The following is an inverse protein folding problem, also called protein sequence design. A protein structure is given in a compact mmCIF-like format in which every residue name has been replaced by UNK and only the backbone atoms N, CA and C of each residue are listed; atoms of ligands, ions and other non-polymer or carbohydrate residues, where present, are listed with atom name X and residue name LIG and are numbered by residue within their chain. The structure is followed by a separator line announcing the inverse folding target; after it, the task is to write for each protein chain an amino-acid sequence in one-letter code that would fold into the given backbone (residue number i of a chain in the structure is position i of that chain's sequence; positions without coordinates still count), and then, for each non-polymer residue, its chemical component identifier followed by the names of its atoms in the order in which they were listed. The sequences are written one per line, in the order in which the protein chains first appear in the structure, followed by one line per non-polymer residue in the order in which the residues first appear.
data_IF_767638321369
#
_entry.id   IF_767638321369
#
_cell.length_a   1.000
_cell.length_b   1.000
_cell.length_c   1.000
_cell.angle_alpha   90.00
_cell.angle_beta   90.00
_cell.angle_gamma   90.00
#
_symmetry.space_group_name_H-M   'P 1'
#
loop_
_entity.id
_entity.type
_entity.pdbx_description
1 polymer ?
#
# COMPACT_ATOMS: atom_id res chain seq x y z
N UNK A 1 7.21 2.22 20.21
CA UNK A 1 6.13 1.95 19.07
C UNK A 1 6.73 2.92 17.93
N UNK A 2 7.26 1.55 16.94
CA UNK A 2 7.53 2.06 15.35
C UNK A 2 6.39 2.73 15.15
N UNK A 3 6.28 3.80 14.61
CA UNK A 3 5.06 4.53 14.15
C UNK A 3 5.57 4.11 12.61
N UNK A 4 4.48 3.68 11.59
CA UNK A 4 4.73 3.61 10.32
C UNK A 4 4.71 5.14 9.90
N UNK A 5 5.99 5.81 9.28
CA UNK A 5 6.14 7.35 9.10
C UNK A 5 6.74 7.56 7.93
N UNK A 6 6.83 6.51 7.27
CA UNK A 6 7.49 7.02 5.70
C UNK A 6 6.42 5.79 4.10
N UNK A 7 5.66 7.27 3.36
CA UNK A 7 4.63 6.36 3.08
C UNK A 7 5.83 6.01 1.57
N UNK A 8 5.39 5.14 0.38
CA UNK A 8 5.55 5.82 -0.91
C UNK A 8 4.42 5.17 -1.40
N UNK A 9 4.15 6.38 -1.78
CA UNK A 9 2.51 6.47 -2.93
C UNK A 9 3.07 6.09 -4.04
N UNK A 10 2.97 5.19 -5.14
CA UNK A 10 2.97 4.60 -6.58
C UNK A 10 1.89 4.76 -6.91
N UNK A 11 1.24 5.44 -7.77
CA UNK A 11 -0.06 5.90 -8.53
C UNK A 11 0.27 5.19 -9.59
N UNK A 12 -0.79 4.48 -10.06
CA UNK A 12 -0.69 3.49 -11.28
C UNK A 12 -2.07 3.58 -12.38
N UNK A 13 -2.14 3.16 -13.27
CA UNK A 13 -3.02 2.87 -14.06
C UNK A 13 -4.26 2.40 -13.44
N UNK A 14 -5.20 2.18 -14.08
CA UNK A 14 -6.55 1.75 -13.08
C UNK A 14 -6.42 0.19 -13.61
N UNK A 15 -6.00 -0.77 -12.60
CA UNK A 15 -5.61 -2.16 -12.27
C UNK A 15 -7.03 -2.99 -11.60
N UNK A 16 -6.99 -4.48 -12.33
CA UNK A 16 -7.87 -5.11 -11.71
C UNK A 16 -7.47 -5.74 -10.26
N UNK A 17 -7.90 -5.95 -9.12
CA UNK A 17 -7.42 -6.12 -7.76
C UNK A 17 -6.33 -7.68 -7.74
N UNK A 18 -7.16 -8.63 -8.43
CA UNK A 18 -6.11 -9.83 -8.37
C UNK A 18 -5.24 -9.57 -8.86
N UNK A 19 -4.84 -8.59 -10.17
CA UNK A 19 -3.58 -8.84 -11.03
C UNK A 19 -2.32 -7.80 -9.98
N UNK A 20 -2.91 -7.12 -9.46
CA UNK A 20 -2.13 -5.96 -8.81
C UNK A 20 -1.40 -6.71 -7.42
N UNK A 21 -2.71 -7.00 -6.97
CA UNK A 21 -1.99 -7.89 -5.36
C UNK A 21 -0.92 -8.82 -5.49
N UNK A 22 -1.66 -9.89 -6.86
CA UNK A 22 -0.58 -10.87 -6.85
C UNK A 22 0.84 -10.47 -7.13
N UNK A 23 1.19 -9.42 -8.37
CA UNK A 23 2.22 -8.83 -8.59
C UNK A 23 2.94 -8.58 -7.49
N UNK A 24 2.70 -7.91 -6.75
CA UNK A 24 3.40 -6.80 -5.36
C UNK A 24 3.31 -7.93 -4.32
N UNK A 25 2.84 -9.13 -4.62
CA UNK A 25 3.28 -9.84 -3.52
C UNK A 25 3.84 -11.02 -3.87
N UNK A 26 4.08 -11.39 -5.11
CA UNK A 26 4.96 -12.28 -5.79
C UNK A 26 6.88 -11.40 -5.50
N UNK A 27 6.32 -9.38 -5.72
CA UNK A 27 8.05 -9.05 -5.45
C UNK A 27 8.01 -9.27 -4.21
N UNK A 28 7.45 -8.86 -3.55
CA UNK A 28 7.91 -8.93 -1.74
C UNK A 28 8.24 -10.18 -1.78
N UNK A 29 8.05 -11.26 -2.04
CA UNK A 29 8.08 -12.48 -1.88
C UNK A 29 9.42 -12.85 -2.49
N UNK A 30 10.07 -12.62 -3.52
CA UNK A 30 11.29 -12.53 -4.32
C UNK A 30 12.57 -11.96 -3.36
N UNK A 31 11.92 -10.44 -2.68
CA UNK A 31 12.46 -9.72 -1.57
C UNK A 31 12.66 -10.38 -0.58
N UNK A 32 12.16 -11.20 0.05
CA UNK A 32 12.45 -12.55 1.68
C UNK A 32 11.62 -11.43 2.37
N UNK A 33 10.26 -10.92 2.06
CA UNK A 33 9.45 -10.29 2.89
C UNK A 33 8.16 -11.89 2.86
N UNK A 34 7.22 -11.74 4.09
CA UNK A 34 6.40 -12.87 4.27
C UNK A 34 5.59 -12.21 4.91
N UNK A 35 3.81 -12.48 4.11
CA UNK A 35 2.89 -11.90 4.91
C UNK A 35 2.93 -12.01 6.89
N UNK A 36 2.83 -10.75 7.50
CA UNK A 36 2.57 -10.97 8.82
C UNK A 36 1.70 -11.92 9.45
N UNK A 37 2.20 -13.21 10.86
CA UNK A 37 1.48 -13.48 11.02
C UNK A 37 0.95 -13.87 12.30
N UNK A 38 1.13 -12.54 12.89
CA UNK A 38 0.46 -12.31 14.43
C UNK A 38 -0.01 -11.19 14.29
N UNK A 39 -0.17 -10.95 15.57
CA UNK A 39 -1.72 -10.29 15.86
C UNK A 39 -2.39 -8.50 15.48
N UNK A 40 -1.35 -7.94 14.44
CA UNK A 40 -1.10 -6.86 14.30
C UNK A 40 -1.27 -6.90 12.42
N UNK A 41 -1.31 -7.68 11.86
CA UNK A 41 -1.21 -7.85 10.42
C UNK A 41 -2.74 -7.35 10.17
N UNK A 42 -2.57 -6.07 9.65
CA UNK A 42 -3.60 -4.88 9.26
C UNK A 42 -4.40 -5.78 8.23
N UNK A 43 -5.65 -6.17 7.87
CA UNK A 43 -6.15 -6.52 7.02
C UNK A 43 -7.68 -5.33 6.81
N UNK A 44 -7.27 -3.78 6.36
CA UNK A 44 -8.79 -3.18 6.08
C UNK A 44 -8.94 -3.67 5.00
N UNK A 45 -10.50 -4.18 4.77
CA UNK A 45 -11.01 -4.29 3.35
C UNK A 45 -11.81 -2.48 3.67
N UNK A 46 -11.80 -1.19 2.71
CA UNK A 46 -12.45 -0.25 2.71
C UNK A 46 -13.93 -0.53 2.47
N UNK A 47 -14.57 -1.26 3.36
CA UNK A 47 -15.76 -2.01 3.24
C UNK A 47 -16.75 -1.20 3.53
N UNK A 48 -17.13 -0.14 2.35
CA UNK A 48 -18.56 0.56 2.45
C UNK A 48 -19.97 -0.07 2.55
N UNK A 49 -20.37 -0.10 3.80
CA UNK A 49 -21.72 0.66 3.99
C UNK A 49 -22.33 0.25 5.17
N UNK A 50 -22.97 1.01 5.94
CA UNK A 50 -24.28 1.18 6.40
C UNK A 50 -24.54 0.08 6.93
N UNK A 51 -24.20 0.55 8.59
CA UNK A 51 -24.35 -0.28 9.86
C UNK A 51 -24.17 0.95 10.97
N UNK A 52 -25.51 0.83 11.79
CA UNK A 52 -25.51 2.43 12.82
C UNK A 52 -24.97 1.42 14.28
N UNK A 53 -23.84 0.28 13.89
CA UNK A 53 -23.63 -0.41 14.76
C UNK A 53 -22.24 -0.14 14.73
N UNK A 54 -21.63 0.48 13.95
CA UNK A 54 -19.60 0.71 13.81
C UNK A 54 -19.27 1.55 14.95
N UNK A 55 -19.72 1.82 15.80
CA UNK A 55 -19.10 2.65 16.77
C UNK A 55 -17.87 1.99 17.65
N UNK A 56 -17.87 0.37 17.37
CA UNK A 56 -17.60 -0.58 18.52
C UNK A 56 -16.23 -1.07 17.49
N UNK A 57 -15.81 -1.15 16.39
CA UNK A 57 -14.91 -2.40 15.46
C UNK A 57 -14.31 -1.74 14.85
N UNK A 58 -14.48 -0.24 14.16
CA UNK A 58 -13.47 0.41 13.46
C UNK A 58 -12.14 0.19 14.00
N UNK A 59 -11.38 -0.05 15.08
CA UNK A 59 -9.89 -0.34 15.63
C UNK A 59 -9.61 -1.75 16.05
N UNK A 60 -10.47 -2.81 15.65
CA UNK A 60 -10.22 -4.00 15.92
C UNK A 60 -8.98 -4.45 14.64
N UNK A 61 -8.03 -4.17 15.23
CA UNK A 61 -6.78 -5.10 14.37
C UNK A 61 -7.28 -6.42 14.28
N UNK A 62 -8.02 -7.23 13.29
CA UNK A 62 -8.35 -8.92 13.28
C UNK A 62 -6.96 -9.39 13.26
N UNK A 63 -6.46 -10.31 14.34
CA UNK A 63 -5.30 -10.95 13.90
C UNK A 63 -5.71 -11.90 12.89
N UNK A 64 -4.69 -12.02 11.83
CA UNK A 64 -4.52 -12.64 10.65
C UNK A 64 -4.80 -14.21 11.08
N UNK A 65 -6.32 -14.66 10.83
CA UNK A 65 -6.51 -16.02 10.77
C UNK A 65 -5.68 -16.81 10.15
N UNK A 66 -5.77 -16.28 8.86
CA UNK A 66 -4.81 -17.13 7.86
C UNK A 66 -4.63 -16.30 6.82
N UNK A 67 -3.04 -15.96 6.92
CA UNK A 67 -2.69 -15.36 6.14
C UNK A 67 -2.84 -15.45 4.27
N UNK A 68 -2.93 -16.46 4.17
CA UNK A 68 -3.40 -17.10 2.63
C UNK A 68 -4.98 -17.07 1.88
N UNK A 69 -5.93 -16.66 3.04
CA UNK A 69 -7.39 -16.42 2.94
C UNK A 69 -7.41 -14.75 2.75
N UNK A 70 -6.79 -14.18 3.57
CA UNK A 70 -6.68 -12.28 3.71
C UNK A 70 -6.03 -11.81 2.38
N UNK A 71 -4.84 -12.74 1.70
CA UNK A 71 -4.57 -12.54 0.24
C UNK A 71 -5.45 -12.50 -0.32
N UNK A 72 -6.31 -13.99 -0.19
CA UNK A 72 -7.00 -14.25 -1.71
C UNK A 72 -8.23 -13.36 -1.64
N UNK A 73 -8.55 -13.13 -0.46
CA UNK A 73 -9.78 -11.13 -0.09
C UNK A 73 -9.35 -10.31 -0.95
N UNK A 74 -7.90 -10.20 -0.50
CA UNK A 74 -8.13 -8.72 -1.08
C UNK A 74 -7.76 -8.64 -2.61
N UNK A 75 -7.41 -10.13 -3.30
CA UNK A 75 -7.81 -10.22 -4.55
C UNK A 75 -8.81 -9.77 -5.27
N UNK A 76 -9.87 -9.84 -4.60
CA UNK A 76 -10.90 -9.78 -4.98
C UNK A 76 -11.97 -8.13 -4.54
N UNK A 77 -11.38 -8.04 -3.79
CA UNK A 77 -11.47 -6.65 -3.35
C UNK A 77 -10.98 -5.28 -4.14
N UNK A 78 -11.51 -3.79 -4.62
CA UNK A 78 -10.96 -2.75 -4.81
C UNK A 78 -10.58 -1.95 -4.07
N UNK A 79 -9.77 -2.80 -2.74
CA UNK A 79 -8.75 -1.57 -1.61
C UNK A 79 -8.80 -2.34 -0.65
N UNK A 80 -7.56 -2.10 0.06
CA UNK A 80 -7.14 -2.48 1.68
C UNK A 80 -5.85 -2.36 1.96
N UNK A 81 -5.31 -3.08 2.51
CA UNK A 81 -3.95 -3.44 3.01
C UNK A 81 -3.61 -4.50 3.73
N UNK A 82 -2.36 -5.11 3.64
CA UNK A 82 -1.97 -6.45 4.05
C UNK A 82 -0.48 -5.94 4.52
N UNK A 83 0.14 -6.74 6.26
CA UNK A 83 1.11 -6.14 6.60
C UNK A 83 2.14 -7.84 5.85
N UNK A 84 3.28 -7.36 5.74
CA UNK A 84 4.41 -8.07 5.48
C UNK A 84 5.60 -7.70 6.42
N UNK A 85 6.63 -8.89 6.97
CA UNK A 85 7.59 -9.21 7.33
C UNK A 85 8.87 -9.52 6.96
N UNK A 86 10.07 -9.25 7.61
CA UNK A 86 11.37 -9.89 6.92
C UNK A 86 11.84 -11.20 8.07
N UNK A 87 12.57 -11.66 7.73
CA UNK A 87 13.21 -12.60 8.61
C UNK A 87 13.41 -11.73 9.87
N UNK A 88 14.03 -10.76 9.75
CA UNK A 88 14.85 -9.79 10.71
C UNK A 88 13.33 -9.17 11.91
N UNK A 89 12.19 -9.44 11.46
CA UNK A 89 11.13 -8.50 11.92
C UNK A 89 11.01 -7.28 11.47
N UNK A 90 11.67 -7.11 10.65
CA UNK A 90 11.22 -5.27 9.69
C UNK A 90 9.70 -5.49 8.86
N UNK A 91 9.23 -4.62 9.68
CA UNK A 91 7.31 -4.45 8.97
C UNK A 91 7.22 -3.73 7.82
N UNK A 92 6.36 -4.25 7.05
CA UNK A 92 6.32 -3.09 5.81
C UNK A 92 4.31 -3.50 5.76
N UNK A 93 3.99 -2.37 5.54
CA UNK A 93 2.29 -2.38 5.17
C UNK A 93 2.25 -1.82 3.84
N UNK A 94 1.33 -2.81 3.22
CA UNK A 94 0.76 -2.18 2.01
C UNK A 94 -0.53 -2.10 1.50
N UNK A 95 -0.50 -0.98 1.37
CA UNK A 95 -2.08 -0.37 1.13
C UNK A 95 -2.35 -0.29 -0.35
N UNK A 96 -3.59 -0.40 -0.81
CA UNK A 96 -3.88 -0.44 -1.97
C UNK A 96 -5.44 0.03 -2.01
N UNK A 97 -5.75 1.17 -2.81
CA UNK A 97 -6.29 1.95 -2.77
C UNK A 97 -7.27 1.89 -4.03
N UNK A 98 -8.33 2.19 -4.30
CA UNK A 98 -9.64 2.62 -5.45
C UNK A 98 -10.10 3.58 -5.09
N UNK A 99 -9.48 4.86 -6.37
CA UNK A 99 -10.92 6.02 -6.35
C UNK A 99 -12.03 5.99 -7.53
N UNK A 100 -12.20 4.74 -7.75
CA UNK A 100 -13.73 4.58 -8.23
C UNK A 100 -14.31 2.87 -8.09
N UNK A 101 -13.86 2.29 -6.40
CA UNK A 101 -14.69 1.15 -6.30
C UNK A 101 -14.15 0.26 -6.91
N UNK A 102 -13.81 -0.23 -8.26
CA UNK A 102 -14.03 -1.51 -9.25
C UNK A 102 -12.14 -1.59 -9.28
N UNK A 103 -11.75 -0.61 -9.22
CA UNK A 103 -10.02 -1.18 -9.57
C UNK A 103 -8.97 -0.43 -8.82
N UNK A 104 -7.57 -0.78 -8.76
CA UNK A 104 -6.68 -0.50 -7.96
C UNK A 104 -6.29 0.39 -8.94
N UNK A 105 -5.87 1.80 -8.28
CA UNK A 105 -4.64 3.05 -8.93
C UNK A 105 -3.63 3.40 -8.34
N UNK A 106 -4.10 2.93 -6.62
CA UNK A 106 -2.67 3.55 -5.54
C UNK A 106 -2.25 1.91 -5.09
N UNK A 107 -1.39 2.17 -4.35
CA UNK A 107 -0.20 1.30 -3.61
C UNK A 107 0.38 1.83 -2.88
N UNK A 108 0.32 1.75 -1.79
CA UNK A 108 1.33 2.91 -0.77
C UNK A 108 1.85 1.79 0.17
N UNK A 109 3.20 2.36 0.13
CA UNK A 109 4.30 1.24 1.03
C UNK A 109 4.29 2.16 2.26
N UNK A 110 3.92 1.77 3.52
CA UNK A 110 3.87 2.37 4.86
C UNK A 110 5.10 1.51 5.39
N UNK A 111 6.29 2.74 6.16
CA UNK A 111 7.40 2.06 6.55
C UNK A 111 7.78 2.68 7.41
N UNK A 112 9.05 1.60 8.41
CA UNK A 112 9.21 2.59 9.18
C UNK A 112 10.66 3.22 8.67
N UNK A 113 11.02 4.76 8.91
CA UNK A 113 12.04 5.38 8.33
C UNK A 113 13.66 5.08 7.92
N UNK A 114 13.84 4.51 9.30
CA UNK A 114 15.04 3.47 9.79
C UNK A 114 15.25 2.49 8.76
N UNK A 115 14.15 1.72 8.95
CA UNK A 115 14.44 0.54 7.76
C UNK A 115 14.40 0.96 6.42
N UNK A 116 13.19 2.24 5.41
CA UNK A 116 13.37 2.76 4.42
C UNK A 116 14.36 3.12 4.18
N UNK A 117 15.24 4.02 5.06
CA UNK A 117 17.03 4.35 4.73
C UNK A 117 17.68 3.74 4.57
N UNK A 118 17.95 2.45 5.57
CA UNK A 118 18.74 1.30 5.50
C UNK A 118 18.66 0.87 4.25
N UNK A 119 17.82 0.22 3.84
CA UNK A 119 17.14 0.02 2.96
C UNK A 119 16.89 0.18 0.95
N UNK A 120 17.24 1.59 0.63
CA UNK A 120 16.95 2.76 -0.54
C UNK A 120 17.09 1.74 -1.46
N UNK A 121 17.92 1.21 -1.63
CA UNK A 121 18.28 0.63 -3.09
C UNK A 121 16.94 -0.75 -3.29
N UNK A 122 16.62 -1.34 -1.96
CA UNK A 122 15.62 -2.32 -2.16
C UNK A 122 14.40 -1.41 -2.70
N UNK A 123 13.68 -0.87 -2.03
CA UNK A 123 12.61 -0.15 -2.51
C UNK A 123 12.89 0.79 -3.83
N UNK A 124 13.87 0.84 -4.55
CA UNK A 124 14.12 1.79 -5.59
C UNK A 124 14.47 0.25 -6.95
N UNK A 125 14.34 -0.43 -6.12
CA UNK A 125 14.67 -2.11 -7.28
C UNK A 125 12.67 -2.52 -7.18
N UNK A 126 11.86 -2.36 -5.99
CA UNK A 126 11.07 -3.05 -6.20
C UNK A 126 9.87 -1.71 -7.06
N UNK A 127 10.08 -0.38 -7.32
CA UNK A 127 9.18 0.31 -7.66
C UNK A 127 10.16 0.16 -9.13
N UNK A 128 11.69 -0.57 -9.16
CA UNK A 128 11.79 -0.41 -10.60
C UNK A 128 10.94 -1.54 -11.60
N UNK A 129 10.88 -2.78 -10.55
CA UNK A 129 10.21 -3.71 -11.04
C UNK A 129 8.36 -3.32 -11.07
N UNK A 130 7.62 -2.60 -10.15
CA UNK A 130 6.34 -2.13 -10.81
C UNK A 130 6.23 -1.46 -12.05
N UNK A 131 7.67 -0.56 -12.13
CA UNK A 131 7.33 0.38 -13.66
C UNK A 131 7.84 -0.76 -14.57
N UNK A 132 8.06 -2.08 -14.83
CA UNK A 132 8.16 -2.52 -15.86
C UNK A 132 6.71 -3.48 -16.59
N UNK A 133 6.12 -3.04 -15.61
CA UNK A 133 4.79 -4.54 -15.56
C UNK A 133 3.53 -3.03 -15.44
N UNK A 134 2.91 -1.81 -14.61
CA UNK A 134 2.49 -1.03 -14.88
C UNK A 134 2.66 0.35 -15.54
N UNK A 135 2.06 0.67 -16.41
CA UNK A 135 2.15 2.60 -16.79
C UNK A 135 1.79 3.54 -14.66
N UNK A 136 3.35 4.09 -14.83
CA UNK A 136 3.22 4.78 -13.46
C UNK A 136 2.59 6.41 -13.71
N UNK A 137 1.64 7.09 -13.52
CA UNK A 137 1.36 8.21 -13.50
C UNK A 137 2.36 8.78 -12.29
N UNK A 138 2.29 8.17 -11.31
CA UNK A 138 3.50 8.99 -10.33
C UNK A 138 3.79 8.03 -8.93
N UNK A 139 5.17 8.68 -8.61
CA UNK A 139 5.09 8.26 -7.30
C UNK A 139 5.64 9.40 -6.29
N UNK A 140 4.55 9.19 -5.01
CA UNK A 140 5.35 10.09 -4.31
C UNK A 140 6.29 9.66 -2.86
N UNK A 141 7.51 10.18 -2.33
CA UNK A 141 8.02 9.35 -1.21
C UNK A 141 8.20 10.20 -0.14
N UNK A 142 7.99 10.25 1.11
CA UNK A 142 8.62 11.31 2.19
C UNK A 142 7.57 11.22 3.34
N UNK A 143 7.79 11.86 4.71
CA UNK A 143 7.36 11.56 5.98
C UNK A 143 5.57 12.15 5.71
N UNK A 144 5.80 13.46 4.79
CA UNK A 144 4.87 14.32 4.57
C UNK A 144 3.93 14.16 3.60
N UNK A 145 3.56 13.17 3.22
CA UNK A 145 2.96 13.04 1.78
C UNK A 145 1.45 13.41 1.60
N UNK A 146 0.57 13.26 3.12
CA UNK A 146 -0.55 13.40 3.10
C UNK A 146 -0.51 14.38 4.48
N UNK A 147 -0.56 15.85 4.17
CA UNK A 147 0.24 17.11 4.66
C UNK A 147 -1.48 17.38 4.62
N UNK A 148 -1.98 16.89 5.29
CA UNK A 148 -3.87 17.13 5.91
C UNK A 148 -4.82 16.77 4.26
N UNK A 149 -4.15 15.71 3.20
CA UNK A 149 -4.99 15.24 2.24
C UNK A 149 -5.22 14.02 2.26
N UNK A 150 -6.43 13.04 2.14
CA UNK A 150 -6.51 11.69 1.81
C UNK A 150 -5.44 11.27 0.90
N UNK A 151 -5.49 10.09 0.76
CA UNK A 151 -4.55 9.06 0.08
C UNK A 151 -5.19 9.18 -1.34
N UNK A 152 -6.70 8.88 -1.08
CA UNK A 152 -7.62 9.06 -2.29
C UNK A 152 -7.62 10.50 -3.26
N UNK A 153 -7.36 12.04 -2.44
CA UNK A 153 -7.42 12.89 -2.61
C UNK A 153 -5.93 12.97 -3.59
N UNK A 154 -5.03 12.74 -3.19
CA UNK A 154 -3.45 12.65 -3.36
C UNK A 154 -3.39 11.82 -4.99
N UNK A 155 -3.99 10.88 -4.98
CA UNK A 155 -4.39 9.81 -6.57
C UNK A 155 -5.09 10.42 -7.21
N UNK A 156 -6.35 11.46 -7.11
CA UNK A 156 -6.68 11.91 -7.68
C UNK A 156 -5.87 13.36 -8.59
N UNK A 157 -5.18 13.73 -7.18
CA UNK A 157 -4.67 14.99 -8.06
C UNK A 157 -3.57 14.63 -9.28
N UNK A 158 -2.79 13.27 -8.92
CA UNK A 158 -1.95 12.65 -9.82
C UNK A 158 -2.14 12.37 -11.19
N UNK A 159 -3.79 11.94 -11.24
CA UNK A 159 -4.04 11.25 -12.54
C UNK A 159 -4.98 12.49 -12.91
N UNK A 160 -5.18 13.37 -12.23
CA UNK A 160 -5.63 14.95 -13.57
C UNK A 160 -4.53 16.02 -13.67
N UNK A 161 -3.16 15.35 -13.49
CA UNK A 161 -2.22 15.90 -14.02
C UNK A 161 -1.93 16.80 -12.79
N UNK A 162 -2.52 17.64 -11.59
CA UNK A 162 -2.24 18.31 -10.84
C UNK A 162 -1.27 17.96 -10.01
N UNK A 163 -0.06 17.85 -10.55
CA UNK A 163 1.03 17.34 -9.52
C UNK A 163 1.51 18.14 -8.97
N UNK A 164 1.41 18.37 -7.47
CA UNK A 164 1.92 19.33 -6.38
C UNK A 164 3.29 19.58 -6.44
N UNK A 165 3.59 20.31 -6.46
CA UNK A 165 5.32 21.06 -7.27
C UNK A 165 6.24 20.36 -6.04
N UNK A 166 5.91 20.34 -4.77
CA UNK A 166 6.31 19.81 -3.40
C UNK A 166 6.88 18.86 -3.50
N UNK A 167 6.41 17.94 -4.42
CA UNK A 167 6.40 16.53 -4.29
C UNK A 167 7.97 16.15 -5.20
N UNK A 168 8.27 17.05 -6.10
CA UNK A 168 8.98 16.80 -7.67
C UNK A 168 9.45 15.27 -7.44
N UNK A 169 9.05 14.80 -8.45
CA UNK A 169 9.58 13.50 -9.32
C UNK A 169 10.86 13.41 -9.66
N UNK A 170 11.63 12.11 -9.21
CA UNK A 170 12.49 11.30 -10.13
C UNK A 170 11.63 10.30 -11.01
N UNK A 171 11.61 10.98 -12.32
CA UNK A 171 11.42 10.21 -13.46
C UNK A 171 12.77 10.57 -14.36
N UNK A 172 13.63 9.48 -14.28
CA UNK A 172 14.97 8.80 -15.59
C UNK A 172 14.11 8.10 -16.48
#
# INVERSE_FOLDING_TARGET
MSHFTTDILIVIEETKPTIIVEFIHQILQQNKFNIQTNDLSFFCLDELQNDEHLEKDYDIGREVQNPVEDLEKLKSHPGGAISYETIKKERLLVGFTSTNDITINGITFYIDPHFAERNKDLFDNIIKNIKKVFNIHGIIKGNDIFDNLSEETEIENILNGKINEKYKYVID
#
